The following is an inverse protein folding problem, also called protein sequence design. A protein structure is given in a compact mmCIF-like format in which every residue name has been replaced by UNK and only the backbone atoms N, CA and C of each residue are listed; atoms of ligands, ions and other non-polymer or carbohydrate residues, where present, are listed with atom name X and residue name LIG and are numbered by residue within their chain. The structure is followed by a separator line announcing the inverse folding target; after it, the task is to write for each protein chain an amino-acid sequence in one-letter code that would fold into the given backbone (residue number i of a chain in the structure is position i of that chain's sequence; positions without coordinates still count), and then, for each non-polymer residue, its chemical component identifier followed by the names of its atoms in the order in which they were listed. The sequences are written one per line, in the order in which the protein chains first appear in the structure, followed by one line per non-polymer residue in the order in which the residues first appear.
data_IF_133820308054
#
_entry.id   IF_133820308054
#
_cell.length_a   1.000
_cell.length_b   1.000
_cell.length_c   1.000
_cell.angle_alpha   90.00
_cell.angle_beta   90.00
_cell.angle_gamma   90.00
#
_symmetry.space_group_name_H-M   'P 1'
#
loop_
_entity.id
_entity.type
_entity.pdbx_description
1 polymer ?
#
# COMPACT_ATOMS: atom_id res chain seq x y z
N UNK A 1 -29.97 5.02 4.41
CA UNK A 1 -28.39 5.47 3.72
C UNK A 1 -28.58 3.73 2.49
N UNK A 2 -28.11 3.87 1.35
CA UNK A 2 -28.27 2.79 0.24
C UNK A 2 -27.07 1.59 1.03
N UNK A 3 -27.53 0.84 1.19
CA UNK A 3 -26.91 -0.17 1.33
C UNK A 3 -25.72 -0.50 -0.13
N UNK A 4 -24.42 -0.53 0.05
CA UNK A 4 -24.13 -0.60 -1.27
C UNK A 4 -23.94 -1.77 -1.15
N UNK A 5 -24.32 -2.92 -1.35
CA UNK A 5 -23.80 -4.62 -1.40
C UNK A 5 -22.70 -4.77 -2.20
N UNK A 6 -21.95 -4.89 -1.23
CA UNK A 6 -21.06 -5.91 -1.49
C UNK A 6 -21.17 -6.95 -2.21
N UNK A 7 -20.72 -6.84 -3.12
CA UNK A 7 -20.76 -8.51 -4.29
C UNK A 7 -19.51 -9.60 -4.21
N UNK A 8 -19.98 -10.27 -3.48
CA UNK A 8 -19.03 -11.45 -2.37
C UNK A 8 -18.82 -12.29 -4.02
N UNK A 9 -17.40 -11.90 -4.35
CA UNK A 9 -17.10 -13.03 -5.40
C UNK A 9 -17.05 -14.38 -5.04
N UNK A 10 -16.64 -14.85 -6.03
CA UNK A 10 -17.08 -16.57 -5.86
C UNK A 10 -16.42 -17.39 -5.63
N UNK A 11 -16.34 -17.61 -4.26
CA UNK A 11 -15.23 -18.46 -2.85
C UNK A 11 -14.55 -17.80 -2.53
N UNK A 12 -13.29 -16.96 -2.57
CA UNK A 12 -12.20 -16.59 -1.76
C UNK A 12 -12.28 -15.68 -0.44
N UNK A 13 -13.41 -15.21 -0.36
CA UNK A 13 -14.07 -14.53 0.58
C UNK A 13 -13.37 -13.03 0.28
N UNK A 14 -12.76 -12.40 -0.50
CA UNK A 14 -12.06 -11.14 -0.78
C UNK A 14 -13.42 -10.24 -1.36
N UNK A 15 -13.59 -8.93 -1.44
CA UNK A 15 -13.93 -8.41 -1.67
C UNK A 15 -13.20 -7.59 -2.82
N UNK A 16 -13.45 -8.01 -3.99
CA UNK A 16 -13.45 -6.91 -5.57
C UNK A 16 -13.09 -5.29 -5.05
N UNK A 17 -11.68 -4.79 -5.09
CA UNK A 17 -11.74 -3.56 -4.81
C UNK A 17 -10.89 -3.54 -3.44
N UNK A 18 -11.34 -4.64 -2.35
CA UNK A 18 -10.91 -4.03 -1.25
C UNK A 18 -9.18 -4.04 -0.92
N UNK A 19 -8.54 -4.31 -1.77
CA UNK A 19 -7.07 -4.25 -1.70
C UNK A 19 -6.45 -3.27 -2.37
N UNK A 20 -6.88 -2.94 -3.25
CA UNK A 20 -6.77 -1.47 -4.19
C UNK A 20 -7.27 -0.50 -2.79
N UNK A 21 -8.02 -0.38 -2.34
CA UNK A 21 -8.55 0.47 -1.10
C UNK A 21 -7.50 0.44 -0.04
N UNK A 22 -7.08 -0.62 0.33
CA UNK A 22 -5.88 -0.77 1.36
C UNK A 22 -4.34 -0.59 0.49
N UNK A 23 -4.06 -0.50 -0.44
CA UNK A 23 -3.18 0.30 -0.99
C UNK A 23 -3.07 1.42 -0.66
N UNK A 24 -4.67 2.46 -0.82
CA UNK A 24 -4.40 3.77 -1.25
C UNK A 24 -4.56 4.12 0.56
N UNK A 25 -4.63 3.29 1.57
CA UNK A 25 -4.50 3.58 2.88
C UNK A 25 -2.87 3.85 2.97
N UNK A 26 -1.87 2.62 2.81
CA UNK A 26 -0.53 2.90 2.40
C UNK A 26 -0.29 3.79 2.36
N UNK A 27 -0.61 4.20 1.02
CA UNK A 27 0.17 5.37 0.25
C UNK A 27 -0.04 6.68 1.63
N UNK A 28 -1.54 7.32 1.21
CA UNK A 28 -1.46 8.21 2.18
C UNK A 28 -0.56 7.92 3.35
N UNK A 29 -0.58 6.94 4.63
CA UNK A 29 0.27 7.16 5.35
C UNK A 29 1.61 7.21 4.80
N UNK A 30 2.20 6.37 4.15
CA UNK A 30 3.72 7.26 3.37
C UNK A 30 3.84 8.08 3.16
N UNK A 31 3.16 8.97 2.92
CA UNK A 31 2.91 10.62 2.64
C UNK A 31 3.12 11.00 3.50
N UNK A 32 2.32 11.12 4.99
CA UNK A 32 1.87 11.61 6.11
C UNK A 32 3.68 11.37 6.84
N UNK A 33 4.09 10.10 7.02
CA UNK A 33 5.50 9.88 7.55
C UNK A 33 6.65 10.69 6.69
N UNK A 34 6.68 10.84 5.50
CA UNK A 34 7.82 11.37 4.71
C UNK A 34 7.29 12.82 5.30
N UNK A 35 6.50 13.49 5.16
CA UNK A 35 6.13 14.97 5.47
C UNK A 35 6.50 15.64 6.88
N UNK A 36 6.26 14.16 8.08
CA UNK A 36 6.51 14.72 9.44
C UNK A 36 8.22 13.96 9.60
N UNK A 37 9.08 13.20 8.47
CA UNK A 37 10.45 13.12 8.12
C UNK A 37 10.63 14.44 8.16
N UNK A 38 10.08 14.97 6.80
CA UNK A 38 11.02 16.26 6.21
C UNK A 38 10.49 17.49 7.25
N UNK A 39 9.25 17.30 7.71
CA UNK A 39 9.60 18.58 9.21
C UNK A 39 10.80 18.48 9.92
N UNK A 40 10.53 17.21 10.95
CA UNK A 40 11.53 16.41 12.00
C UNK A 40 13.14 17.41 11.81
N UNK A 41 13.39 16.75 10.24
CA UNK A 41 15.25 17.19 9.15
C UNK A 41 15.03 18.74 9.68
N UNK A 42 14.33 19.55 8.82
CA UNK A 42 14.39 20.65 9.19
C UNK A 42 14.42 21.21 10.12
N UNK A 43 13.30 20.91 11.08
CA UNK A 43 13.40 21.78 12.19
C UNK A 43 14.82 21.51 12.94
N UNK A 44 15.38 20.06 13.53
CA UNK A 44 16.26 20.02 13.95
C UNK A 44 17.66 20.18 13.64
N UNK A 45 17.97 19.83 12.10
CA UNK A 45 18.88 20.39 11.60
C UNK A 45 19.33 21.99 11.78
N UNK A 46 17.91 22.93 11.84
CA UNK A 46 18.19 24.59 12.36
C UNK A 46 18.66 24.40 13.09
N UNK A 47 18.43 23.82 14.28
CA UNK A 47 18.60 24.11 15.69
C UNK A 47 19.87 23.52 15.62
N UNK A 48 20.19 22.20 15.51
CA UNK A 48 21.31 21.60 15.88
C UNK A 48 22.93 22.60 15.31
N UNK A 49 22.24 23.58 14.38
CA UNK A 49 23.44 24.39 14.06
C UNK A 49 23.55 25.18 14.77
N UNK A 50 23.00 25.97 16.12
CA UNK A 50 23.25 26.71 17.03
C UNK A 50 23.46 26.03 18.62
N UNK A 51 23.76 24.40 18.81
CA UNK A 51 24.28 24.09 20.21
C UNK A 51 25.52 23.02 19.33
N UNK A 52 26.41 22.81 20.61
CA UNK A 52 27.59 22.27 20.64
C UNK A 52 27.70 21.27 21.84
N UNK A 53 28.13 20.15 22.01
CA UNK A 53 28.34 19.35 22.92
C UNK A 53 28.24 17.55 22.52
N UNK A 54 28.61 16.90 23.11
CA UNK A 54 28.67 15.48 22.72
C UNK A 54 26.65 14.69 22.89
N UNK A 55 25.71 15.36 23.24
CA UNK A 55 24.60 15.01 23.29
C UNK A 55 23.83 15.52 21.82
N UNK A 56 24.54 16.44 21.41
CA UNK A 56 23.87 17.24 20.15
C UNK A 56 24.39 15.83 18.82
N UNK A 57 25.85 15.40 19.16
CA UNK A 57 26.40 14.55 18.38
C UNK A 57 25.11 13.45 18.24
N UNK A 58 25.18 12.71 19.43
CA UNK A 58 24.33 11.32 19.70
C UNK A 58 23.40 11.81 18.75
N UNK A 59 21.99 12.89 19.08
CA UNK A 59 20.82 13.26 18.39
C UNK A 59 21.38 13.61 16.58
N UNK A 60 22.17 13.73 16.08
CA UNK A 60 22.78 13.87 15.10
C UNK A 60 22.65 12.83 14.13
N UNK A 61 23.29 11.78 14.82
CA UNK A 61 23.80 10.31 14.13
C UNK A 61 22.65 9.52 14.44
N UNK A 62 21.56 9.83 15.10
CA UNK A 62 19.74 8.72 15.36
C UNK A 62 19.13 9.57 14.18
N UNK A 63 19.71 10.95 13.57
CA UNK A 63 18.85 11.67 12.76
C UNK A 63 19.12 11.16 11.43
N UNK A 64 20.40 11.09 11.65
CA UNK A 64 21.13 10.38 10.29
C UNK A 64 20.34 9.43 9.83
N UNK A 65 20.50 8.10 11.06
CA UNK A 65 20.29 6.64 10.40
C UNK A 65 18.87 6.82 10.31
N UNK A 66 17.95 7.66 10.81
CA UNK A 66 16.60 7.39 10.67
C UNK A 66 16.36 7.97 9.34
N UNK A 67 17.05 8.77 8.95
CA UNK A 67 16.63 9.28 7.40
C UNK A 67 16.96 8.21 6.39
N UNK A 68 18.29 7.26 6.51
CA UNK A 68 19.03 6.32 5.75
C UNK A 68 18.33 5.65 5.97
N UNK A 69 17.31 5.09 6.64
CA UNK A 69 16.36 4.24 6.97
C UNK A 69 15.11 4.43 6.68
N UNK A 70 14.72 5.98 6.05
CA UNK A 70 13.25 6.30 5.74
C UNK A 70 13.36 5.98 4.03
N UNK A 71 14.22 5.80 3.14
CA UNK A 71 14.12 5.61 1.68
C UNK A 71 13.85 4.46 1.74
N UNK A 72 14.19 3.37 2.25
CA UNK A 72 13.98 1.76 1.84
C UNK A 72 13.23 1.30 2.39
N UNK A 73 12.35 1.85 3.49
CA UNK A 73 10.80 1.74 3.96
C UNK A 73 10.11 2.82 3.05
N UNK A 74 9.89 3.79 2.47
CA UNK A 74 9.13 4.30 1.74
C UNK A 74 9.17 3.62 0.42
N UNK A 75 10.28 2.82 0.03
CA UNK A 75 10.61 1.65 -1.56
C UNK A 75 9.73 0.30 -1.18
N UNK A 76 9.76 0.25 0.55
CA UNK A 76 8.88 -1.09 0.60
C UNK A 76 7.81 -1.18 0.68
N UNK A 77 6.53 0.37 0.81
CA UNK A 77 5.83 0.59 1.09
C UNK A 77 5.19 0.51 -0.57
N UNK A 78 5.58 1.43 -1.30
CA UNK A 78 5.15 0.99 -2.77
C UNK A 78 5.28 -0.49 -3.23
N UNK A 79 6.10 -1.10 -2.64
CA UNK A 79 6.12 -2.36 -3.10
C UNK A 79 4.94 -3.24 -2.63
N UNK A 80 4.88 -3.22 -1.21
CA UNK A 80 3.44 -3.47 -0.90
C UNK A 80 1.96 -2.82 -1.08
N UNK A 81 1.79 -1.70 -1.41
CA UNK A 81 0.98 -1.18 -2.27
C UNK A 81 0.67 -1.61 -3.27
N UNK A 82 1.17 -2.06 -4.68
CA UNK A 82 1.87 -2.51 -5.57
C UNK A 82 1.51 -4.02 -5.55
N UNK A 83 1.94 -4.89 -4.61
CA UNK A 83 1.27 -6.38 -4.67
C UNK A 83 -0.45 -6.61 -4.18
N UNK A 84 -0.77 -5.39 -3.11
CA UNK A 84 -2.11 -5.23 -2.91
C UNK A 84 -3.08 -4.63 -4.06
N UNK A 85 -2.03 -4.29 -4.91
CA UNK A 85 -2.85 -3.85 -6.44
C UNK A 85 -3.63 -5.18 -7.07
N UNK A 86 -1.81 -5.67 -7.41
CA UNK A 86 -1.88 -6.73 -8.30
C UNK A 86 -2.72 -8.56 -7.63
N UNK A 87 -2.93 -8.36 -6.55
CA UNK A 87 -4.19 -9.11 -5.84
C UNK A 87 -5.64 -8.72 -6.30
N UNK A 88 -5.93 -7.78 -6.49
CA UNK A 88 -7.06 -7.65 -7.13
C UNK A 88 -6.97 -7.87 -8.42
N UNK A 89 -6.59 -7.56 -9.46
CA UNK A 89 -5.84 -7.44 -10.54
C UNK A 89 -6.40 -9.08 -11.33
N UNK A 90 -5.18 -10.14 -10.27
CA UNK A 90 -5.30 -11.37 -10.66
C UNK A 90 -6.71 -11.98 -10.24
N UNK A 91 -7.39 -11.50 -8.67
CA UNK A 91 -9.00 -11.69 -8.71
C UNK A 91 -9.80 -11.29 -9.97
N UNK A 92 -10.04 -10.09 -10.57
CA UNK A 92 -10.92 -10.15 -11.36
C UNK A 92 -10.35 -10.87 -12.70
N UNK A 93 -9.09 -11.08 -13.07
CA UNK A 93 -8.74 -12.66 -14.20
C UNK A 93 -8.97 -13.60 -13.47
N UNK A 94 -8.97 -14.03 -12.60
CA UNK A 94 -9.56 -15.32 -11.99
C UNK A 94 -11.33 -15.22 -12.07
N UNK A 95 -11.94 -14.32 -12.48
CA UNK A 95 -13.54 -14.30 -12.42
C UNK A 95 -13.71 -14.07 -13.42
N UNK A 96 -13.08 -13.33 -14.19
CA UNK A 96 -13.40 -13.62 -15.97
C UNK A 96 -13.31 -14.60 -16.99
N UNK A 97 -12.07 -15.40 -16.45
CA UNK A 97 -11.36 -16.72 -16.55
C UNK A 97 -12.52 -17.97 -16.36
N UNK A 98 -13.26 -17.53 -14.95
CA UNK A 98 -14.05 -18.92 -14.39
C UNK A 98 -15.72 -18.49 -15.09
N UNK A 99 -15.71 -17.27 -15.55
CA UNK A 99 -16.99 -17.15 -16.55
C UNK A 99 -17.00 -17.03 -17.53
N UNK A 100 -16.02 -17.26 -18.37
CA UNK A 100 -15.61 -17.64 -19.52
C UNK A 100 -16.15 -19.52 -19.80
N UNK A 101 -15.35 -20.20 -18.82
CA UNK A 101 -15.75 -21.31 -18.97
C UNK A 101 -16.61 -21.72 -18.62
N UNK A 102 -17.65 -21.27 -17.72
CA UNK A 102 -19.04 -21.47 -17.30
C UNK A 102 -20.03 -21.43 -18.86
N UNK A 103 -19.23 -20.27 -19.63
CA UNK A 103 -20.28 -20.32 -20.36
C UNK A 103 -19.55 -21.36 -21.52
N UNK A 104 -18.47 -21.74 -21.72
CA UNK A 104 -18.15 -22.52 -22.46
C UNK A 104 -18.78 -24.01 -22.49
N UNK A 105 -18.74 -24.39 -21.00
CA UNK A 105 -19.35 -25.54 -20.50
C UNK A 105 -20.79 -25.30 -21.16
N UNK A 106 -21.59 -24.21 -20.78
CA UNK A 106 -22.88 -24.20 -21.29
C UNK A 106 -23.30 -24.33 -22.72
N UNK A 107 -22.76 -23.80 -23.84
CA UNK A 107 -22.66 -24.06 -25.00
C UNK A 107 -22.30 -25.67 -25.46
N UNK A 108 -21.39 -26.34 -25.00
CA UNK A 108 -21.27 -27.75 -25.38
C UNK A 108 -22.25 -28.53 -24.77
N UNK A 109 -23.45 -27.72 -23.68
CA UNK A 109 -24.48 -28.67 -22.74
C UNK A 109 -25.81 -28.51 -23.84
N UNK A 110 -25.85 -27.21 -24.43
CA UNK A 110 -27.59 -27.14 -25.58
C UNK A 110 -27.26 -27.48 -26.88
N UNK A 111 -26.18 -28.58 -27.09
CA UNK A 111 -26.50 -28.91 -28.76
C UNK A 111 -26.16 -30.41 -28.86
N UNK A 112 -27.12 -30.96 -27.72
CA UNK A 112 -27.51 -32.69 -27.33
C UNK A 112 -28.45 -32.80 -27.10
#
# INVERSE_FOLDING_TARGET
MKEERAMSGPGFGLVVGAQTKAAGYVVDFETELADIADTLEADITGQLSHVNGTYVSILGEALTAWGEAGSPHVGDQDRYAQALISVDEALIAAEEQATEGIIDAGAFGSGQ
#
